data_IF_244754149904
#
_entry.id   IF_244754149904
#
_cell.length_a   1.000
_cell.length_b   1.000
_cell.length_c   1.000
_cell.angle_alpha   90.00
_cell.angle_beta   90.00
_cell.angle_gamma   90.00
#
_symmetry.space_group_name_H-M   'P 1'
#
loop_
_entity.id
_entity.type
_entity.pdbx_description
1 polymer ?
#
# COMPACT_ATOMS: atom_id res chain seq x y z
N UNK A 1 -22.01 -11.10 12.65
CA UNK A 1 -21.61 -11.19 14.17
C UNK A 1 -19.99 -10.96 13.98
N UNK A 2 -19.43 -10.77 13.57
CA UNK A 2 -17.81 -9.64 13.10
C UNK A 2 -18.13 -8.89 11.83
N UNK A 3 -18.69 -7.51 12.32
CA UNK A 3 -18.40 -6.65 11.05
C UNK A 3 -17.44 -5.84 11.36
N UNK A 4 -16.15 -6.39 11.08
CA UNK A 4 -15.02 -5.72 10.52
C UNK A 4 -15.23 -4.76 10.00
N UNK A 5 -15.31 -3.60 10.32
CA UNK A 5 -15.56 -2.13 9.03
C UNK A 5 -14.86 -1.96 8.05
N UNK A 6 -15.40 -2.39 6.79
CA UNK A 6 -15.34 -2.64 5.44
C UNK A 6 -13.70 -1.87 5.27
N UNK A 7 -13.23 -0.94 5.48
CA UNK A 7 -11.30 -0.68 5.81
C UNK A 7 -10.49 -1.49 6.30
N UNK A 8 -10.64 -2.42 7.30
CA UNK A 8 -10.37 -3.34 8.06
C UNK A 8 -10.45 -4.87 7.45
N UNK A 9 -11.22 -4.99 6.71
CA UNK A 9 -11.12 -6.11 5.77
C UNK A 9 -10.34 -5.94 4.87
N UNK A 10 -10.26 -4.81 4.36
CA UNK A 10 -9.90 -4.25 2.80
C UNK A 10 -8.38 -4.62 3.45
N UNK A 11 -7.89 -3.74 4.93
CA UNK A 11 -6.60 -3.42 4.88
C UNK A 11 -5.99 -5.41 5.12
N UNK A 12 -7.15 -6.24 5.75
CA UNK A 12 -6.15 -7.29 5.82
C UNK A 12 -6.26 -8.24 4.39
N UNK A 13 -7.15 -8.02 3.16
CA UNK A 13 -6.55 -8.34 2.17
C UNK A 13 -5.20 -8.23 1.74
N UNK A 14 -5.04 -6.56 1.29
CA UNK A 14 -3.54 -6.59 1.51
C UNK A 14 -2.37 -7.11 2.39
N UNK A 15 -2.71 -7.50 3.41
CA UNK A 15 -1.30 -8.35 4.38
C UNK A 15 -1.36 -10.10 3.80
N UNK A 16 -2.43 -10.35 3.68
CA UNK A 16 -2.74 -11.83 3.47
C UNK A 16 -2.45 -12.47 1.93
N UNK A 17 -2.66 -11.21 1.29
CA UNK A 17 -2.44 -11.80 -0.25
C UNK A 17 -0.49 -11.25 -0.13
N UNK A 18 -0.13 -10.78 0.19
CA UNK A 18 1.68 -10.24 0.29
C UNK A 18 1.46 -8.97 -0.73
N UNK A 19 0.30 -8.07 -0.71
CA UNK A 19 0.10 -7.49 -2.64
C UNK A 19 1.07 -6.08 -2.17
N UNK A 20 1.19 -5.80 -0.97
CA UNK A 20 2.72 -4.87 -1.09
C UNK A 20 3.80 -5.23 -1.06
N UNK A 21 4.40 -6.42 -1.13
CA UNK A 21 5.42 -7.37 -1.80
C UNK A 21 5.06 -7.44 -3.22
N UNK A 22 4.18 -7.59 -3.48
CA UNK A 22 3.98 -8.29 -5.41
C UNK A 22 4.12 -7.03 -6.02
N UNK A 23 3.47 -5.37 -5.37
CA UNK A 23 3.72 -4.61 -5.92
C UNK A 23 4.82 -3.55 -5.95
N UNK A 24 5.88 -3.73 -4.79
CA UNK A 24 6.89 -3.07 -4.78
C UNK A 24 8.31 -3.85 -4.47
N UNK A 25 7.91 -5.18 -4.61
CA UNK A 25 9.46 -6.11 -4.59
C UNK A 25 9.86 -6.44 -4.17
N UNK A 26 9.58 -5.59 -2.45
CA UNK A 26 10.11 -5.58 -1.48
C UNK A 26 9.74 -6.74 -0.52
N UNK A 27 10.28 -7.40 0.29
CA UNK A 27 9.87 -8.43 1.86
C UNK A 27 8.93 -7.70 2.63
N UNK A 28 8.18 -7.36 2.67
CA UNK A 28 7.33 -6.55 3.72
C UNK A 28 7.00 -7.42 4.69
N UNK A 29 6.80 -6.39 6.31
CA UNK A 29 5.53 -6.72 7.64
C UNK A 29 4.89 -5.48 7.88
N UNK A 30 3.69 -5.42 7.99
CA UNK A 30 3.28 -4.98 8.72
C UNK A 30 3.50 -4.89 10.03
N UNK A 31 3.98 -3.30 10.23
CA UNK A 31 4.69 -2.90 11.72
C UNK A 31 3.82 -2.61 12.58
N UNK A 32 2.63 -1.51 11.91
CA UNK A 32 1.46 -1.17 12.73
C UNK A 32 0.02 -0.64 12.47
N UNK A 33 -1.35 -1.14 12.21
CA UNK A 33 -1.92 -0.45 11.42
C UNK A 33 -3.10 0.26 12.91
N UNK A 34 -3.45 1.12 11.71
CA UNK A 34 -4.38 2.63 12.75
C UNK A 34 -3.71 3.27 12.98
N UNK A 35 -2.15 3.70 12.93
CA UNK A 35 -1.47 4.68 13.83
C UNK A 35 -1.90 6.49 13.86
N UNK A 36 -2.15 6.97 14.93
CA UNK A 36 -2.49 8.35 15.23
C UNK A 36 -1.28 8.78 15.67
N UNK A 37 -0.87 9.91 15.42
CA UNK A 37 0.22 10.81 16.21
C UNK A 37 0.32 11.85 15.68
N UNK A 38 1.38 13.11 16.47
CA UNK A 38 1.89 13.85 15.86
C UNK A 38 2.96 14.24 15.00
N UNK A 39 3.02 14.45 13.87
CA UNK A 39 4.25 15.26 13.15
C UNK A 39 4.31 16.38 13.19
N UNK A 40 5.67 17.11 13.75
CA UNK A 40 6.22 18.50 13.61
C UNK A 40 5.45 19.93 13.28
N UNK A 41 4.73 20.60 13.12
CA UNK A 41 4.64 21.46 12.48
C UNK A 41 3.25 21.22 11.54
N UNK A 42 3.11 19.63 11.58
CA UNK A 42 1.50 19.30 10.61
C UNK A 42 0.62 19.55 11.81
N UNK A 43 1.12 18.63 13.29
CA UNK A 43 0.16 18.29 13.80
C UNK A 43 -0.12 16.89 13.89
N UNK A 44 -1.58 16.43 14.46
CA UNK A 44 -2.14 15.27 14.34
C UNK A 44 -2.24 14.54 13.05
N UNK A 45 -1.55 13.27 12.55
CA UNK A 45 -1.95 12.69 11.46
C UNK A 45 -2.16 10.86 11.57
N UNK A 46 -3.28 10.51 10.49
CA UNK A 46 -3.30 9.40 10.91
C UNK A 46 -3.03 8.16 9.83
N UNK A 47 -2.17 7.41 9.45
CA UNK A 47 -2.14 6.29 8.66
C UNK A 47 -2.47 5.11 8.68
N UNK A 48 -3.26 4.53 7.94
CA UNK A 48 -3.92 3.44 8.13
C UNK A 48 -3.24 2.27 8.30
N UNK A 49 -2.09 1.79 7.84
CA UNK A 49 -0.94 0.72 7.71
C UNK A 49 0.49 1.51 7.56
N UNK A 50 1.28 1.00 8.31
CA UNK A 50 2.57 1.07 8.23
C UNK A 50 3.35 -0.41 7.84
N UNK A 51 3.72 -0.24 6.82
CA UNK A 51 5.02 -1.34 6.51
C UNK A 51 6.21 -1.12 6.98
N UNK A 52 7.34 -2.36 6.87
CA UNK A 52 8.23 -2.23 7.11
C UNK A 52 9.06 -3.03 5.77
N UNK A 53 10.04 -2.78 5.33
CA UNK A 53 10.47 -3.96 4.40
C UNK A 53 12.06 -4.06 3.84
N UNK A 54 12.60 -4.57 3.60
CA UNK A 54 13.79 -5.14 3.01
C UNK A 54 14.04 -5.78 1.51
N UNK A 55 14.68 -5.19 0.81
CA UNK A 55 14.77 -5.71 -0.73
C UNK A 55 16.38 -6.67 -0.53
N UNK A 56 16.73 -7.12 -1.60
CA UNK A 56 17.66 -8.23 -2.17
C UNK A 56 18.58 -7.37 -1.98
N UNK A 57 18.90 -6.52 -1.68
CA UNK A 57 20.29 -5.62 -1.59
C UNK A 57 20.54 -5.05 0.12
N UNK A 58 19.48 -5.53 1.05
CA UNK A 58 19.55 -4.94 2.01
C UNK A 58 19.41 -4.08 2.92
N UNK A 59 18.51 -3.02 1.67
CA UNK A 59 18.01 -1.49 1.46
C UNK A 59 16.83 -1.95 1.94
N UNK A 60 16.31 -0.63 3.17
CA UNK A 60 15.46 -0.81 4.05
C UNK A 60 14.32 0.31 3.62
N UNK A 61 12.97 -0.13 3.86
CA UNK A 61 12.07 0.62 3.57
C UNK A 61 11.11 1.04 4.65
N UNK A 62 10.09 2.16 4.21
CA UNK A 62 8.85 2.19 5.38
C UNK A 62 7.91 1.89 4.05
N UNK A 63 7.16 1.98 4.29
CA UNK A 63 5.66 1.67 3.59
C UNK A 63 4.60 2.37 3.82
N UNK A 64 4.18 3.82 4.48
CA UNK A 64 2.60 4.05 4.95
C UNK A 64 1.59 3.73 3.58
N UNK A 65 0.44 3.22 4.27
CA UNK A 65 -0.42 2.82 2.85
C UNK A 65 -1.63 3.86 3.63
N UNK A 66 -2.58 4.09 2.88
CA UNK A 66 -3.85 4.73 3.16
C UNK A 66 -4.48 3.80 1.79
N UNK A 67 -5.65 3.57 2.81
CA UNK A 67 -6.69 2.40 2.30
C UNK A 67 -8.15 3.04 1.92
N UNK A 68 -8.91 2.98 1.04
CA UNK A 68 -10.09 3.67 0.41
C UNK A 68 -11.32 2.63 0.08
N UNK A 69 -12.04 2.58 0.53
CA UNK A 69 -12.81 1.60 -0.35
C UNK A 69 -14.23 2.41 -0.56
N UNK A 70 -15.12 1.57 -1.67
CA UNK A 70 -16.41 2.35 -2.53
C UNK A 70 -16.23 3.38 -3.33
N UNK A 71 -16.73 4.63 -2.70
CA UNK A 71 -16.68 5.89 -3.82
C UNK A 71 -15.79 6.86 -2.72
N UNK A 72 -15.43 6.07 -1.55
CA UNK A 72 -13.93 7.41 -1.34
C UNK A 72 -12.91 7.47 -1.96
N UNK A 73 -12.09 8.86 -2.17
CA UNK A 73 -10.83 9.04 -3.11
C UNK A 73 -10.24 8.75 -2.11
N UNK A 74 -8.98 8.41 -2.28
CA UNK A 74 -7.32 8.86 -1.99
C UNK A 74 -7.13 10.19 -1.99
N UNK A 75 -7.13 11.17 -0.76
CA UNK A 75 -6.45 12.21 -0.33
C UNK A 75 -4.97 12.60 -0.34
N UNK A 76 -4.86 13.38 -1.38
CA UNK A 76 -3.28 13.87 -1.63
C UNK A 76 -2.69 14.49 -0.75
N UNK A 77 -3.14 15.16 0.47
CA UNK A 77 -3.02 15.52 1.75
C UNK A 77 -2.92 14.45 3.10
N UNK A 78 -3.26 13.60 2.34
CA UNK A 78 -2.68 12.05 3.48
C UNK A 78 -1.69 11.60 3.35
N UNK A 79 -1.33 11.64 1.81
CA UNK A 79 -0.09 10.80 1.28
C UNK A 79 0.75 11.87 1.43
N UNK A 80 0.44 13.06 1.62
CA UNK A 80 1.74 14.27 1.99
C UNK A 80 2.18 13.92 3.37
N UNK A 81 0.78 14.11 4.48
CA UNK A 81 1.02 14.03 5.83
C UNK A 81 1.72 12.36 5.75
N UNK A 82 1.47 11.25 5.40
CA UNK A 82 2.15 10.36 6.21
C UNK A 82 4.28 10.04 5.30
N UNK A 83 4.08 10.76 4.37
CA UNK A 83 5.97 11.15 3.87
C UNK A 83 6.14 12.02 5.10
N UNK A 84 6.04 12.93 5.37
CA UNK A 84 6.10 13.75 6.49
C UNK A 84 6.55 12.91 7.83
N UNK A 85 5.51 12.18 8.21
CA UNK A 85 5.38 11.41 9.40
C UNK A 85 6.69 10.64 9.14
N UNK A 86 6.58 9.54 7.93
CA UNK A 86 7.71 8.65 7.67
C UNK A 86 9.15 9.71 7.96
N UNK A 87 9.46 10.70 7.18
CA UNK A 87 10.76 11.47 7.35
C UNK A 87 10.90 11.70 9.10
N UNK A 88 10.26 12.18 9.65
CA UNK A 88 10.08 12.42 11.28
C UNK A 88 10.22 11.00 11.76
N UNK A 89 9.85 10.02 11.77
CA UNK A 89 9.91 8.88 12.92
C UNK A 89 11.02 7.70 11.78
N UNK A 90 11.42 7.73 10.67
CA UNK A 90 12.19 6.95 9.94
C UNK A 90 13.20 7.64 9.39
N UNK A 91 13.64 8.13 9.80
CA UNK A 91 14.49 9.10 8.77
C UNK A 91 16.05 8.46 8.08
N UNK A 92 15.98 7.08 8.52
CA UNK A 92 17.17 5.95 7.49
C UNK A 92 16.33 5.92 6.76
N UNK A 93 15.51 5.32 6.71
CA UNK A 93 14.53 4.67 5.46
C UNK A 93 14.09 4.97 4.49
N UNK A 94 14.05 4.22 3.43
CA UNK A 94 13.46 4.69 2.06
C UNK A 94 12.47 4.99 2.25
N UNK A 95 11.63 5.74 2.03
CA UNK A 95 9.83 5.88 1.91
C UNK A 95 9.22 6.29 0.79
N UNK A 96 7.88 4.77 0.92
CA UNK A 96 7.74 5.04 -0.57
C UNK A 96 6.29 4.85 -0.28
N UNK A 97 5.33 5.84 -0.54
CA UNK A 97 3.98 6.04 0.08
C UNK A 97 2.91 5.38 -1.10
N UNK A 98 1.92 4.58 -0.33
CA UNK A 98 1.52 3.58 -1.11
C UNK A 98 -0.01 3.95 -1.06
N UNK A 99 -1.00 4.10 -1.91
CA UNK A 99 -2.57 4.22 -1.96
C UNK A 99 -3.33 3.15 -2.51
N UNK A 100 -3.74 2.33 -1.62
CA UNK A 100 -5.18 1.14 -1.39
C UNK A 100 -6.18 1.62 -2.48
N UNK A 101 -7.06 1.90 -3.36
CA UNK A 101 -8.46 1.87 -3.67
C UNK A 101 -8.35 0.20 -4.03
N UNK A 102 -9.87 -0.19 -3.10
CA UNK A 102 -10.88 -1.14 -3.46
C UNK A 102 -11.90 -0.56 -3.87
N UNK A 103 -12.16 -1.42 -5.17
CA UNK A 103 -13.22 -1.14 -6.04
C UNK A 103 -14.12 -2.41 -5.86
N UNK A 104 -15.39 -2.55 -6.72
CA UNK A 104 -16.28 -3.44 -7.05
C UNK A 104 -15.66 -4.95 -7.61
N UNK A 105 -16.03 -6.38 -7.57
CA UNK A 105 -15.77 -7.00 -8.10
C UNK A 105 -14.12 -7.80 -7.93
N UNK A 106 -13.76 -6.90 -6.16
CA UNK A 106 -12.67 -7.41 -5.90
C UNK A 106 -11.80 -7.36 -6.33
N UNK A 107 -11.73 -6.15 -7.22
CA UNK A 107 -10.56 -5.21 -7.82
C UNK A 107 -10.00 -4.17 -6.93
N UNK A 108 -8.43 -4.62 -6.65
CA UNK A 108 -7.74 -3.63 -5.47
C UNK A 108 -6.49 -2.77 -6.65
N UNK A 109 -6.66 -1.42 -6.83
CA UNK A 109 -5.93 -0.86 -7.51
C UNK A 109 -4.98 -0.17 -6.83
N UNK A 110 -3.71 -0.43 -6.61
CA UNK A 110 -2.10 0.10 -5.70
C UNK A 110 -1.51 1.22 -6.82
N UNK A 111 -1.39 2.34 -6.06
CA UNK A 111 -0.67 3.35 -6.50
C UNK A 111 0.72 3.69 -5.55
N UNK A 112 1.95 4.03 -6.01
CA UNK A 112 2.89 4.39 -5.78
C UNK A 112 2.99 5.89 -5.51
N UNK A 113 3.64 6.69 -4.69
CA UNK A 113 3.56 8.32 -4.86
C UNK A 113 4.90 8.46 -4.63
N UNK A 114 5.13 10.09 -5.41
CA UNK A 114 6.76 9.99 -5.04
C UNK A 114 6.41 12.09 -5.12
N UNK A 115 7.45 12.40 -3.82
CA UNK A 115 7.42 14.29 -4.21
C UNK A 115 8.05 14.47 -5.46
N UNK A 116 7.30 15.23 -6.17
CA UNK A 116 7.98 15.92 -7.43
C UNK A 116 7.76 17.13 -7.29
N UNK A 117 8.00 18.11 -8.55
CA UNK A 117 8.61 19.45 -7.92
C UNK A 117 7.30 20.12 -8.23
N UNK A 118 5.98 19.83 -8.07
CA UNK A 118 5.06 20.96 -7.90
C UNK A 118 4.10 19.92 -7.45
N UNK A 119 4.39 19.25 -6.06
CA UNK A 119 3.81 18.18 -5.12
C UNK A 119 3.78 16.89 -5.28
N UNK A 120 3.01 16.11 -4.96
CA UNK A 120 3.13 14.16 -5.08
C UNK A 120 2.35 13.74 -6.31
N UNK A 121 2.99 12.61 -7.08
CA UNK A 121 2.37 12.26 -8.09
C UNK A 121 2.76 10.81 -8.12
N UNK A 122 1.66 10.16 -9.03
CA UNK A 122 1.92 8.87 -9.24
C UNK A 122 3.08 8.39 -9.87
N UNK A 123 4.28 7.50 -9.20
CA UNK A 123 5.32 6.88 -9.92
C UNK A 123 4.62 5.49 -10.47
N UNK A 124 3.87 5.23 -9.95
CA UNK A 124 3.29 3.83 -10.12
C UNK A 124 1.66 3.19 -9.66
N UNK A 125 1.08 2.25 -11.08
CA UNK A 125 0.02 1.89 -10.65
C UNK A 125 -0.15 0.28 -11.64
N UNK A 126 -0.72 -0.55 -10.17
CA UNK A 126 -1.42 -1.73 -10.93
C UNK A 126 -2.38 -2.07 -9.94
N UNK A 127 -3.70 -3.00 -10.85
CA UNK A 127 -4.77 -3.54 -10.61
C UNK A 127 -4.65 -5.01 -10.22
N UNK A 128 -4.87 -5.40 -9.15
CA UNK A 128 -5.00 -6.87 -8.77
C UNK A 128 -6.67 -7.15 -8.53
N UNK A 129 -6.79 -8.32 -9.46
CA UNK A 129 -7.97 -9.00 -9.00
C UNK A 129 -8.18 -10.15 -7.97
N UNK A 130 -8.74 -10.22 -7.11
CA UNK A 130 -8.85 -11.51 -6.32
C UNK A 130 -9.46 -12.63 -6.81
N UNK A 131 -9.11 -13.23 -7.26
CA UNK A 131 -9.69 -14.55 -8.02
C UNK A 131 -9.69 -15.96 -6.99
N UNK A 132 -10.60 -16.96 -6.95
CA UNK A 132 -10.78 -17.88 -5.96
C UNK A 132 -9.91 -18.99 -6.87
N UNK A 133 -8.88 -19.96 -6.05
CA UNK A 133 -8.09 -20.57 -6.51
C UNK A 133 -7.84 -21.67 -7.42
N UNK A 134 -10.04 -22.23 -7.47
CA UNK A 134 -10.53 -22.96 -8.28
C UNK A 134 -10.24 -22.02 -9.59
N UNK A 135 -10.07 -20.94 -10.11
CA UNK A 135 -10.41 -20.16 -11.54
C UNK A 135 -9.23 -19.48 -11.56
N UNK A 136 -8.23 -20.08 -11.42
CA UNK A 136 -6.94 -20.00 -11.96
C UNK A 136 -6.00 -21.54 -13.25
N UNK A 137 -6.49 -21.06 -13.86
CA UNK A 137 -6.29 -22.22 -14.82
C UNK A 137 -4.60 -22.61 -15.48
N UNK A 138 -4.36 -23.40 -15.99
CA UNK A 138 -3.30 -24.09 -15.99
C UNK A 138 -2.66 -23.18 -17.35
N UNK A 139 -3.53 -22.28 -18.03
CA UNK A 139 -2.90 -21.81 -18.98
C UNK A 139 -2.32 -20.05 -18.81
N UNK A 140 -3.44 -19.97 -17.85
CA UNK A 140 -3.24 -19.04 -16.96
C UNK A 140 -1.61 -18.73 -16.50
N UNK A 141 -1.50 -19.50 -15.73
CA UNK A 141 0.05 -20.27 -14.80
C UNK A 141 0.89 -20.50 -16.20
N UNK A 142 0.38 -20.72 -16.96
CA UNK A 142 1.40 -20.65 -18.11
C UNK A 142 2.05 -19.67 -19.01
N UNK A 143 0.81 -18.41 -19.11
CA UNK A 143 1.21 -16.99 -19.58
C UNK A 143 1.64 -16.37 -18.64
N UNK A 144 2.10 -16.82 -17.17
CA UNK A 144 2.56 -15.97 -15.98
C UNK A 144 3.84 -16.46 -15.65
N UNK A 145 4.46 -17.54 -16.21
CA UNK A 145 5.59 -17.95 -16.61
C UNK A 145 6.05 -17.14 -17.71
N UNK A 146 5.44 -16.89 -18.66
CA UNK A 146 6.43 -16.72 -20.05
C UNK A 146 6.16 -14.56 -19.83
N UNK A 147 5.34 -14.44 -18.80
CA UNK A 147 5.41 -12.25 -18.51
C UNK A 147 6.89 -12.26 -18.04
N UNK A 148 7.93 -11.85 -18.98
CA UNK A 148 8.60 -10.71 -18.76
C UNK A 148 8.36 -9.57 -17.71
N UNK A 149 9.30 -9.51 -16.50
CA UNK A 149 8.74 -7.92 -15.68
C UNK A 149 9.75 -7.10 -16.39
#
# INVERSE_FOLDING_TARGET
MYALNDEQALLAKLRYNRLIDIFTGVACYSLRSHLRTTVPKLGQVETDEIYIGVDKRGAHYVFPVQAKGGNDLLSVVQIEQDIALCAAKFPSLICRSIGAQFMEDNLIALFEFEEGKEGVVISAEKHYRLVPGEEVTVDDLQTYRDHQI
#
